data_IF_693308841641
#
_entry.id   IF_693308841641
#
_cell.length_a   1.000
_cell.length_b   1.000
_cell.length_c   1.000
_cell.angle_alpha   90.00
_cell.angle_beta   90.00
_cell.angle_gamma   90.00
#
_symmetry.space_group_name_H-M   'P 1'
#
loop_
_entity.id
_entity.type
_entity.pdbx_description
1 polymer ?
#
# COMPACT_ATOMS: atom_id res chain seq x y z
N UNK A 1 6.71 -13.70 5.29
CA UNK A 1 6.64 -13.16 6.65
C UNK A 1 5.92 -12.07 6.39
N UNK A 2 6.16 -10.79 5.89
CA UNK A 2 5.03 -9.81 5.84
C UNK A 2 3.78 -9.97 6.00
N UNK A 3 3.23 -10.63 4.93
CA UNK A 3 1.62 -10.80 5.14
C UNK A 3 1.33 -11.15 6.41
N UNK A 4 2.26 -12.38 6.69
CA UNK A 4 1.44 -12.75 8.55
C UNK A 4 1.45 -11.84 9.60
N UNK A 5 2.33 -10.81 9.30
CA UNK A 5 2.69 -9.35 10.32
C UNK A 5 1.98 -8.69 9.83
N UNK A 6 1.07 -8.42 8.88
CA UNK A 6 0.49 -7.23 8.94
C UNK A 6 -1.18 -7.54 9.38
N UNK A 7 -1.14 -8.85 9.21
CA UNK A 7 -2.53 -9.60 9.50
C UNK A 7 -2.82 -9.97 10.78
N UNK A 8 -1.74 -10.13 11.66
CA UNK A 8 -1.91 -9.65 13.22
C UNK A 8 -1.58 -8.49 13.66
N UNK A 9 -1.23 -7.46 12.88
CA UNK A 9 -1.65 -5.78 13.69
C UNK A 9 -3.12 -5.44 12.88
N UNK A 10 -3.67 -6.56 12.17
CA UNK A 10 -5.03 -6.09 11.95
C UNK A 10 -4.84 -4.88 10.08
N UNK A 11 -3.54 -5.25 9.85
CA UNK A 11 -3.58 -4.26 8.60
C UNK A 11 -3.83 -4.55 7.43
N UNK A 12 -5.31 -4.62 6.82
CA UNK A 12 -5.38 -4.60 5.80
C UNK A 12 -4.96 -4.20 4.55
N UNK A 13 -4.08 -4.89 4.10
CA UNK A 13 -3.06 -4.66 2.83
C UNK A 13 -3.16 -5.39 1.34
N UNK A 14 -4.52 -5.00 1.00
CA UNK A 14 -5.52 -5.38 -0.13
C UNK A 14 -4.17 -6.15 -1.34
N UNK A 15 -3.89 -5.74 -1.50
CA UNK A 15 -2.77 -6.08 -2.48
C UNK A 15 -1.52 -7.32 -2.12
N UNK A 16 -0.94 -6.86 -1.00
CA UNK A 16 0.07 -7.17 -0.35
C UNK A 16 1.31 -6.65 -0.71
N UNK A 17 0.99 -4.99 -1.17
CA UNK A 17 2.19 -4.19 -1.44
C UNK A 17 3.26 -4.09 -0.67
N UNK A 18 2.94 -3.42 0.53
CA UNK A 18 4.30 -3.75 1.57
C UNK A 18 5.16 -4.97 1.46
N UNK A 19 4.51 -5.75 1.76
CA UNK A 19 5.57 -7.46 1.58
C UNK A 19 6.30 -7.28 0.60
N UNK A 20 5.36 -6.83 -0.33
CA UNK A 20 5.95 -7.48 -1.76
C UNK A 20 7.24 -5.99 -2.59
N UNK A 21 6.92 -4.75 -2.22
CA UNK A 21 7.29 -3.68 -2.76
C UNK A 21 8.22 -2.87 -1.48
N UNK A 22 7.61 -2.53 -0.51
CA UNK A 22 8.92 -1.98 0.77
C UNK A 22 9.48 -3.10 1.13
N UNK A 23 8.79 -4.22 1.98
CA UNK A 23 9.94 -4.81 2.56
C UNK A 23 11.27 -5.83 2.24
N UNK A 24 10.95 -6.03 0.34
CA UNK A 24 11.69 -6.73 -0.56
C UNK A 24 12.90 -5.44 -0.88
N UNK A 25 11.88 -4.13 -1.24
CA UNK A 25 12.90 -3.26 -1.73
C UNK A 25 13.45 -2.50 -0.46
N UNK A 26 13.09 -2.58 0.15
CA UNK A 26 14.10 -2.26 1.26
C UNK A 26 15.37 -3.28 1.86
N UNK A 27 15.19 -4.53 1.86
CA UNK A 27 16.15 -5.43 1.53
C UNK A 27 17.12 -5.25 0.49
N UNK A 28 16.19 -5.01 -0.81
CA UNK A 28 17.38 -5.18 -2.11
C UNK A 28 18.60 -4.26 -1.86
N UNK A 29 18.38 -3.29 -1.32
CA UNK A 29 19.15 -1.69 -1.45
C UNK A 29 19.71 -2.05 -0.09
N UNK A 30 19.71 -2.68 0.61
CA UNK A 30 20.80 -2.81 1.90
C UNK A 30 22.09 -3.56 1.36
N UNK A 31 21.26 -4.50 0.32
CA UNK A 31 22.45 -5.94 -0.04
C UNK A 31 23.08 -5.26 -1.20
N UNK A 32 22.72 -4.41 -1.87
CA UNK A 32 23.70 -3.87 -2.90
C UNK A 32 25.24 -3.99 -2.62
N UNK A 33 25.29 -3.79 -1.69
CA UNK A 33 27.02 -3.42 -1.19
C UNK A 33 27.85 -4.91 -1.54
N UNK A 34 26.98 -6.17 -1.53
CA UNK A 34 27.24 -7.65 -1.66
C UNK A 34 27.95 -7.97 -3.16
N UNK A 35 27.25 -6.53 -4.32
CA UNK A 35 27.45 -7.18 -6.12
C UNK A 35 28.31 -5.93 -6.24
N UNK A 36 28.08 -4.74 -5.43
CA UNK A 36 28.80 -3.78 -5.77
C UNK A 36 29.69 -3.28 -5.16
N UNK A 37 30.76 -2.71 -4.92
CA UNK A 37 31.70 -2.46 -3.67
C UNK A 37 32.17 -0.55 -4.25
N UNK A 38 31.29 0.00 -4.93
CA UNK A 38 31.22 1.53 -4.83
C UNK A 38 29.90 1.28 -3.66
N UNK A 39 29.58 0.67 -3.42
CA UNK A 39 27.99 1.31 -2.69
C UNK A 39 28.56 1.13 -1.01
N UNK A 40 28.11 1.52 -0.13
CA UNK A 40 28.57 1.39 0.65
C UNK A 40 26.82 0.77 1.68
N UNK A 41 27.05 -0.08 2.82
CA UNK A 41 25.77 -0.18 3.92
C UNK A 41 25.57 0.82 4.46
N UNK A 42 25.94 1.85 4.96
CA UNK A 42 25.42 3.57 5.25
C UNK A 42 25.26 3.81 4.32
N UNK A 43 25.24 4.59 3.52
CA UNK A 43 24.90 4.66 1.98
C UNK A 43 23.93 4.21 1.69
N UNK A 44 23.52 3.05 1.55
CA UNK A 44 22.17 2.36 0.96
C UNK A 44 20.68 2.64 2.29
N UNK A 45 21.50 2.63 3.60
CA UNK A 45 20.05 2.89 4.54
C UNK A 45 19.75 4.19 4.56
N UNK A 46 20.71 5.39 4.50
CA UNK A 46 20.41 6.69 4.68
C UNK A 46 19.25 6.91 2.96
N UNK A 47 19.70 6.33 2.08
CA UNK A 47 19.12 6.08 0.96
C UNK A 47 17.14 5.96 1.17
N UNK A 48 16.85 4.67 2.01
CA UNK A 48 16.05 3.99 1.99
C UNK A 48 15.01 4.82 3.62
N UNK A 49 16.11 5.82 4.24
CA UNK A 49 15.45 6.89 5.05
C UNK A 49 15.24 7.15 4.65
N UNK A 50 15.49 8.18 3.60
CA UNK A 50 15.22 9.49 2.76
C UNK A 50 14.26 9.45 1.70
N UNK A 51 13.92 7.98 1.28
CA UNK A 51 12.72 7.89 0.45
C UNK A 51 11.67 7.48 1.49
N UNK A 52 11.89 6.44 2.60
CA UNK A 52 10.61 6.34 3.46
C UNK A 52 10.02 7.99 4.19
N UNK A 53 10.72 8.64 4.15
CA UNK A 53 10.57 9.68 4.99
C UNK A 53 9.26 10.53 4.11
N UNK A 54 10.35 10.58 2.70
CA UNK A 54 9.91 11.39 1.16
C UNK A 54 8.22 11.03 1.19
N UNK A 55 8.31 9.00 1.03
CA UNK A 55 6.69 8.85 0.33
C UNK A 55 5.93 8.38 1.15
N UNK A 56 6.29 8.44 2.37
CA UNK A 56 5.66 8.72 3.56
C UNK A 56 4.72 9.80 4.35
N UNK A 57 5.88 10.75 4.25
CA UNK A 57 5.49 11.79 4.77
C UNK A 57 4.23 12.60 3.68
N UNK A 58 4.96 12.79 2.55
CA UNK A 58 4.26 13.17 1.32
C UNK A 58 2.75 12.56 1.10
N UNK A 59 2.56 11.39 1.38
CA UNK A 59 1.54 10.52 1.03
C UNK A 59 0.38 10.77 2.48
N UNK A 60 1.10 10.53 3.27
CA UNK A 60 0.43 10.87 4.27
C UNK A 60 -0.04 12.14 4.26
N UNK A 61 0.28 13.53 4.12
CA UNK A 61 -0.09 14.72 3.56
C UNK A 61 -1.19 14.83 2.72
N UNK A 62 -0.93 13.99 1.89
CA UNK A 62 -1.76 14.11 0.71
C UNK A 62 -3.15 13.09 0.79
N UNK A 63 -3.68 11.99 1.63
CA UNK A 63 -4.49 11.12 1.97
C UNK A 63 -5.12 12.20 3.25
N UNK A 64 -4.22 12.96 3.94
CA UNK A 64 -5.05 13.78 5.21
C UNK A 64 -5.56 14.91 4.32
N UNK A 65 -5.24 15.40 3.38
CA UNK A 65 -5.78 16.55 2.49
C UNK A 65 -6.76 15.93 1.91
N UNK A 66 -7.02 14.92 1.01
CA UNK A 66 -8.41 14.56 0.45
C UNK A 66 -9.11 13.82 1.60
N UNK A 67 -8.91 13.23 2.46
CA UNK A 67 -9.93 13.25 3.52
C UNK A 67 -10.49 14.16 4.46
N UNK A 68 -10.30 15.38 4.27
CA UNK A 68 -10.73 16.87 4.97
C UNK A 68 -11.06 17.17 3.80
N UNK A 69 -10.96 17.16 2.57
CA UNK A 69 -11.52 17.80 1.20
C UNK A 69 -12.85 17.68 0.32
N UNK A 70 -12.64 16.34 0.23
CA UNK A 70 -13.20 15.52 -0.97
C UNK A 70 -13.78 14.06 -0.36
N UNK A 71 -12.79 13.78 0.52
CA UNK A 71 -13.65 12.23 1.25
C UNK A 71 -12.24 11.36 0.64
N UNK A 72 -12.02 9.88 1.19
CA UNK A 72 -11.16 9.31 0.81
C UNK A 72 -11.36 7.95 0.18
N UNK A 73 -12.92 7.89 1.36
CA UNK A 73 -13.17 6.71 1.82
C UNK A 73 -14.84 6.75 0.94
N UNK A 74 -15.39 5.67 0.35
CA UNK A 74 -17.09 5.66 -0.17
C UNK A 74 -17.91 5.59 1.55
N UNK A 75 -18.88 5.89 1.13
CA UNK A 75 -20.10 5.55 2.52
C UNK A 75 -19.73 4.33 2.69
N UNK A 76 -20.27 3.72 3.98
CA UNK A 76 -20.32 2.85 4.42
C UNK A 76 -21.32 1.78 3.61
N UNK A 77 -23.03 2.35 3.17
CA UNK A 77 -24.06 1.86 2.28
C UNK A 77 -22.97 1.16 0.99
N UNK A 78 -21.97 2.60 0.52
CA UNK A 78 -21.47 1.90 -0.95
C UNK A 78 -20.40 0.65 -0.82
N UNK A 79 -19.77 0.83 0.38
CA UNK A 79 -18.87 -0.28 0.70
C UNK A 79 -19.53 -1.96 1.21
N UNK A 80 -20.55 -1.46 1.72
CA UNK A 80 -21.45 -2.89 1.98
C UNK A 80 -22.07 -3.72 0.51
N UNK A 81 -22.47 -1.97 -0.46
CA UNK A 81 -22.98 -2.63 -1.62
C UNK A 81 -22.18 -3.24 -2.70
N UNK A 82 -20.92 -2.88 -2.56
CA UNK A 82 -20.08 -2.92 -3.69
C UNK A 82 -19.59 -1.80 -4.68
N UNK A 83 -18.63 -1.32 -4.97
CA UNK A 83 -17.83 -0.28 -5.42
C UNK A 83 -18.78 -0.39 -6.81
N UNK A 84 -18.58 -1.43 -7.45
CA UNK A 84 -18.97 -1.39 -8.95
C UNK A 84 -21.01 -1.44 -9.50
N UNK A 85 -21.81 -2.39 -8.34
CA UNK A 85 -23.10 -1.38 -8.04
C UNK A 85 -23.01 -0.18 -7.84
N UNK A 86 -22.55 0.67 -6.73
CA UNK A 86 -22.34 1.71 -5.89
C UNK A 86 -21.99 3.07 -7.01
N UNK A 87 -21.15 2.76 -7.96
CA UNK A 87 -20.77 3.68 -9.18
C UNK A 87 -21.33 3.55 -10.58
N UNK A 88 -21.14 1.87 -10.86
CA UNK A 88 -21.49 1.69 -12.39
C UNK A 88 -23.01 1.01 -12.20
N UNK A 89 -24.00 0.82 -11.88
CA UNK A 89 -24.91 0.08 -11.91
C UNK A 89 -24.89 -1.02 -11.84
N UNK A 90 -23.81 -2.27 -11.97
CA UNK A 90 -23.65 -3.35 -12.53
C UNK A 90 -23.36 -4.10 -11.56
N UNK A 91 -23.38 -5.31 -11.33
CA UNK A 91 -23.18 -6.29 -10.59
C UNK A 91 -21.94 -7.04 -11.03
N UNK A 92 -20.79 -7.17 -10.53
CA UNK A 92 -19.19 -7.84 -10.78
C UNK A 92 -19.76 -8.94 -11.85
N UNK A 93 -20.59 -9.69 -11.02
CA UNK A 93 -20.78 -10.76 -11.72
C UNK A 93 -22.14 -11.40 -11.93
N UNK A 94 -22.61 -10.92 -12.46
CA UNK A 94 -24.09 -11.09 -12.76
C UNK A 94 -24.97 -12.48 -12.31
N UNK A 95 -23.98 -13.37 -13.40
CA UNK A 95 -24.28 -14.99 -13.56
C UNK A 95 -24.23 -15.54 -11.89
N UNK A 96 -23.89 -15.22 -11.15
CA UNK A 96 -23.54 -15.58 -9.47
C UNK A 96 -25.05 -14.99 -8.83
N UNK A 97 -25.79 -14.54 -9.78
CA UNK A 97 -26.31 -13.12 -8.40
C UNK A 97 -27.99 -14.06 -8.43
N UNK A 98 -28.25 -15.29 -9.21
CA UNK A 98 -29.65 -15.79 -9.33
C UNK A 98 -29.42 -17.36 -8.93
N UNK A 99 -29.84 -17.90 -8.22
CA UNK A 99 -30.49 -18.90 -7.59
C UNK A 99 -32.24 -18.55 -6.94
#
# INVERSE_FOLDING_TARGET
>A
AGVPLLDRLKIDDVVGAIPAHLFCGVWGTLVVPWTNSNATILGQFVGVAMIAVFAFGVSALFWVAIKYSIGARVSAEAELAGLDKAELGLEAYPEFTRS
#
